data_IF_539711780523
#
_entry.id   IF_539711780523
#
_cell.length_a   1.000
_cell.length_b   1.000
_cell.length_c   1.000
_cell.angle_alpha   90.00
_cell.angle_beta   90.00
_cell.angle_gamma   90.00
#
_symmetry.space_group_name_H-M   'P 1'
#
loop_
_entity.id
_entity.type
_entity.pdbx_description
1 polymer ?
#
# COMPACT_ATOMS: atom_id res chain seq x y z
N UNK A 1 2.24 -39.03 18.17
CA UNK A 1 3.26 -38.11 18.16
C UNK A 1 4.09 -37.82 16.64
N UNK A 2 3.99 -37.32 15.56
CA UNK A 2 4.39 -37.08 14.24
C UNK A 2 5.15 -35.57 13.72
N UNK A 3 5.97 -35.88 14.02
CA UNK A 3 7.09 -34.40 13.63
C UNK A 3 7.06 -34.58 12.40
N UNK A 4 6.96 -33.73 11.42
CA UNK A 4 7.41 -32.93 10.43
C UNK A 4 8.54 -31.95 10.16
N UNK A 5 9.32 -32.50 9.41
CA UNK A 5 10.32 -31.70 9.38
C UNK A 5 10.09 -30.66 8.01
N UNK A 6 10.31 -28.98 8.51
CA UNK A 6 10.22 -28.11 7.58
C UNK A 6 11.95 -28.17 7.23
N UNK A 7 11.57 -28.11 5.79
CA UNK A 7 12.97 -27.56 5.12
C UNK A 7 12.98 -25.79 4.80
N UNK A 8 13.51 -25.11 4.93
CA UNK A 8 13.58 -23.57 4.26
C UNK A 8 13.97 -23.63 3.25
N UNK A 9 13.39 -23.78 2.02
CA UNK A 9 14.34 -23.35 0.52
C UNK A 9 14.12 -22.15 0.53
N UNK A 10 15.71 -21.91 0.83
CA UNK A 10 16.28 -20.52 0.68
C UNK A 10 16.94 -20.52 -1.32
N UNK A 11 15.89 -19.70 -1.84
CA UNK A 11 16.00 -19.32 -3.26
C UNK A 11 16.63 -18.31 -3.88
N UNK A 12 18.10 -17.71 -4.39
CA UNK A 12 18.06 -16.63 -4.23
C UNK A 12 17.97 -15.65 -5.72
N UNK A 13 17.74 -14.40 -5.91
CA UNK A 13 17.63 -13.93 -7.17
C UNK A 13 17.76 -14.38 -7.94
N UNK A 14 16.84 -14.25 -9.11
CA UNK A 14 17.03 -14.02 -10.03
C UNK A 14 16.35 -13.06 -11.43
N UNK A 15 16.23 -12.44 -11.55
CA UNK A 15 15.59 -10.97 -11.93
C UNK A 15 15.30 -11.11 -13.47
N UNK A 16 14.09 -12.02 -13.42
CA UNK A 16 13.06 -12.27 -14.77
C UNK A 16 11.94 -11.73 -14.50
N UNK A 17 10.71 -10.65 -15.75
CA UNK A 17 9.75 -10.64 -15.05
C UNK A 17 8.68 -11.90 -15.06
N UNK A 18 8.64 -12.48 -13.92
CA UNK A 18 7.44 -13.77 -13.88
C UNK A 18 6.53 -13.50 -14.22
N UNK A 19 5.88 -13.93 -15.41
CA UNK A 19 4.83 -14.35 -15.98
C UNK A 19 3.99 -14.38 -15.30
N UNK A 20 3.04 -14.61 -14.26
CA UNK A 20 1.96 -14.71 -13.27
C UNK A 20 0.68 -15.34 -14.47
N UNK A 21 0.39 -16.58 -14.00
CA UNK A 21 -0.82 -17.27 -14.41
C UNK A 21 -2.08 -16.50 -14.08
N UNK A 22 -2.70 -15.94 -14.68
CA UNK A 22 -4.25 -15.04 -14.52
C UNK A 22 -4.86 -16.32 -14.14
N UNK A 23 -5.11 -17.41 -14.49
CA UNK A 23 -6.37 -18.42 -14.49
C UNK A 23 -6.02 -19.26 -13.42
N UNK A 24 -4.95 -19.19 -12.41
CA UNK A 24 -5.11 -19.80 -11.22
C UNK A 24 -4.11 -18.93 -10.29
N UNK A 25 -4.57 -17.80 -9.91
CA UNK A 25 -3.82 -16.74 -9.23
C UNK A 25 -3.29 -17.08 -7.70
N UNK A 26 -1.80 -16.84 -7.64
CA UNK A 26 -1.23 -16.93 -6.34
C UNK A 26 -2.12 -16.34 -4.71
N UNK A 27 -2.76 -17.24 -4.10
CA UNK A 27 -3.52 -16.21 -2.78
C UNK A 27 -2.46 -15.41 -2.36
N UNK A 28 -3.03 -14.14 -2.58
CA UNK A 28 -1.94 -13.03 -1.71
C UNK A 28 -2.24 -13.10 -0.46
N UNK A 29 -2.14 -12.22 0.62
CA UNK A 29 -2.65 -11.98 1.82
C UNK A 29 -3.42 -10.78 1.98
N UNK A 30 -4.09 -10.87 2.94
CA UNK A 30 -5.55 -10.30 3.15
C UNK A 30 -4.30 -8.44 3.29
N UNK A 31 -3.84 -8.18 3.55
CA UNK A 31 -2.78 -6.65 3.35
C UNK A 31 -2.69 -6.75 1.66
N UNK A 32 -1.89 -7.38 1.10
CA UNK A 32 -1.38 -7.59 -0.23
C UNK A 32 -2.73 -6.82 -1.25
N UNK A 33 -3.62 -8.11 -0.81
CA UNK A 33 -5.38 -8.00 -1.53
C UNK A 33 -5.74 -6.47 -1.56
N UNK A 34 -5.59 -6.08 -0.07
CA UNK A 34 -5.73 -4.50 -0.28
C UNK A 34 -4.97 -3.31 -0.88
N UNK A 35 -3.75 -3.64 -1.11
CA UNK A 35 -3.19 -3.05 -1.96
C UNK A 35 -3.48 -2.96 -3.27
N UNK A 36 -3.90 -4.05 -3.90
CA UNK A 36 -4.38 -4.41 -5.48
C UNK A 36 -5.69 -3.75 -5.58
N UNK A 37 -6.79 -4.07 -4.32
CA UNK A 37 -7.77 -3.31 -4.53
C UNK A 37 -7.54 -1.68 -4.91
N UNK A 38 -6.51 -0.94 -3.87
CA UNK A 38 -6.49 0.20 -3.63
C UNK A 38 -6.12 0.69 -4.88
N UNK A 39 -5.41 0.04 -5.57
CA UNK A 39 -4.76 0.34 -6.94
C UNK A 39 -5.82 0.18 -7.84
N UNK A 40 -6.94 -0.85 -7.85
CA UNK A 40 -7.87 -1.20 -8.70
C UNK A 40 -8.84 0.13 -8.81
N UNK A 41 -9.25 0.08 -7.69
CA UNK A 41 -10.22 1.77 -7.07
C UNK A 41 -9.63 2.83 -7.64
N UNK A 42 -8.30 3.10 -7.78
CA UNK A 42 -7.54 4.53 -8.49
C UNK A 42 -7.28 4.65 -9.69
N UNK A 43 -7.40 3.37 -10.40
CA UNK A 43 -7.86 3.24 -11.90
C UNK A 43 -9.36 3.60 -12.75
N UNK A 44 -10.75 2.63 -11.80
CA UNK A 44 -12.06 3.17 -11.68
C UNK A 44 -12.42 4.62 -11.40
N UNK A 45 -11.79 5.25 -9.94
CA UNK A 45 -11.84 6.37 -10.26
C UNK A 45 -11.61 7.67 -11.53
N UNK A 46 -10.31 7.39 -11.78
CA UNK A 46 -9.70 7.86 -13.16
C UNK A 46 -10.40 7.74 -13.78
N UNK A 47 -11.11 7.15 -14.55
CA UNK A 47 -12.34 6.74 -15.58
C UNK A 47 -13.58 7.48 -15.42
N UNK A 48 -14.13 7.26 -13.87
CA UNK A 48 -15.18 7.84 -13.45
C UNK A 48 -14.92 9.23 -13.14
N UNK A 49 -14.21 9.86 -13.37
CA UNK A 49 -14.05 11.64 -12.93
C UNK A 49 -14.71 12.38 -13.37
N UNK A 50 -15.40 12.35 -14.26
CA UNK A 50 -16.37 13.28 -14.59
C UNK A 50 -17.70 12.92 -13.26
N UNK A 51 -17.94 11.84 -13.45
CA UNK A 51 -18.91 11.62 -13.09
C UNK A 51 -19.12 12.02 -11.34
N UNK A 52 -17.89 11.52 -10.92
CA UNK A 52 -17.23 12.11 -9.51
C UNK A 52 -17.19 13.56 -8.66
N UNK A 53 -16.59 14.46 -10.33
CA UNK A 53 -16.44 15.53 -10.01
C UNK A 53 -18.01 16.22 -10.32
N UNK A 54 -18.67 15.85 -11.24
CA UNK A 54 -20.23 16.48 -10.85
C UNK A 54 -21.12 15.86 -9.56
N UNK A 55 -20.67 14.80 -8.84
CA UNK A 55 -21.10 14.54 -7.67
C UNK A 55 -20.66 15.84 -6.05
N UNK A 56 -19.48 16.07 -6.73
CA UNK A 56 -18.45 17.06 -5.93
C UNK A 56 -19.08 17.99 -5.50
N UNK A 57 -19.07 18.73 -6.61
CA UNK A 57 -19.68 19.71 -7.11
C UNK A 57 -20.67 20.48 -6.41
N UNK A 58 -21.72 18.94 -6.37
CA UNK A 58 -22.98 19.33 -5.73
C UNK A 58 -22.72 19.55 -4.07
N UNK A 59 -22.00 18.25 -3.56
CA UNK A 59 -21.54 18.39 -2.36
C UNK A 59 -20.69 19.27 -1.57
N UNK A 60 -20.35 19.95 -2.45
CA UNK A 60 -19.20 20.98 -1.67
C UNK A 60 -19.73 21.46 -0.28
N UNK A 61 -21.55 21.83 -0.49
CA UNK A 61 -21.92 22.85 0.42
C UNK A 61 -22.81 22.40 0.91
N UNK A 62 -23.16 20.95 1.28
CA UNK A 62 -24.32 20.20 1.39
C UNK A 62 -23.73 18.80 2.28
N UNK A 63 -22.96 18.96 3.34
CA UNK A 63 -22.35 18.00 4.12
C UNK A 63 -23.75 17.07 5.13
N UNK A 64 -24.72 17.38 5.35
CA UNK A 64 -26.18 16.68 5.72
C UNK A 64 -26.97 16.19 4.58
N UNK A 65 -27.46 17.28 4.12
CA UNK A 65 -28.20 16.58 2.57
C UNK A 65 -28.03 16.31 1.51
N UNK A 66 -26.63 16.21 1.26
CA UNK A 66 -26.04 16.21 0.12
C UNK A 66 -26.82 14.68 -0.35
N UNK A 67 -27.05 13.53 0.29
CA UNK A 67 -27.24 12.20 -0.13
C UNK A 67 -28.89 12.25 -0.71
N UNK A 68 -29.66 13.32 -0.04
CA UNK A 68 -30.92 13.87 -0.96
C UNK A 68 -31.10 14.54 -2.07
N UNK A 69 -30.20 15.33 -1.73
CA UNK A 69 -30.02 16.56 -3.23
C UNK A 69 -29.56 16.47 -4.47
N UNK A 70 -28.22 15.64 -3.87
CA UNK A 70 -27.12 14.82 -5.13
C UNK A 70 -27.68 13.78 -5.74
N UNK A 71 -28.85 13.19 -5.10
CA UNK A 71 -29.02 11.97 -5.66
C UNK A 71 -29.04 11.53 -6.93
N UNK A 72 -29.08 12.27 -8.16
CA UNK A 72 -28.63 12.03 -9.15
C UNK A 72 -27.66 11.64 -9.76
N UNK A 73 -26.70 12.64 -9.10
CA UNK A 73 -25.26 12.86 -9.41
C UNK A 73 -24.78 11.24 -8.56
N UNK A 74 -25.05 11.41 -7.28
CA UNK A 74 -24.56 10.06 -6.70
C UNK A 74 -24.70 8.64 -7.59
N UNK A 75 -26.13 8.61 -8.12
CA UNK A 75 -26.77 7.30 -9.07
C UNK A 75 -25.75 7.53 -10.23
N UNK A 76 -24.97 8.46 -10.78
CA UNK A 76 -24.82 8.60 -12.01
C UNK A 76 -23.25 7.73 -11.27
N UNK A 77 -22.49 8.55 -10.34
CA UNK A 77 -20.95 8.21 -10.27
C UNK A 77 -21.32 6.45 -9.70
N UNK A 78 -21.77 6.23 -9.28
CA UNK A 78 -22.02 4.79 -8.34
C UNK A 78 -22.32 3.84 -9.89
N UNK A 79 -23.38 3.79 -10.63
CA UNK A 79 -23.51 3.30 -12.08
C UNK A 79 -22.11 3.35 -13.02
N UNK A 80 -21.34 4.62 -12.95
CA UNK A 80 -19.85 4.34 -13.75
C UNK A 80 -19.27 3.45 -12.77
N UNK A 81 -19.25 3.53 -11.38
CA UNK A 81 -18.27 3.06 -10.64
C UNK A 81 -18.26 1.26 -10.82
N UNK A 82 -19.73 0.95 -10.63
CA UNK A 82 -19.70 -0.35 -10.65
C UNK A 82 -19.66 -1.30 -12.43
N UNK A 83 -20.42 -0.35 -13.08
CA UNK A 83 -19.44 -1.06 -14.49
C UNK A 83 -18.77 -1.11 -15.03
N UNK A 84 -17.48 -0.06 -14.66
CA UNK A 84 -16.04 -0.10 -14.20
C UNK A 84 -15.40 -1.35 -13.27
N UNK A 85 -16.28 -1.22 -12.37
CA UNK A 85 -15.76 -2.34 -11.11
C UNK A 85 -15.63 -4.14 -11.39
N UNK A 86 -16.43 -4.52 -12.56
CA UNK A 86 -16.83 -5.68 -12.78
C UNK A 86 -16.21 -5.93 -14.04
N UNK A 87 -15.46 -5.23 -14.55
CA UNK A 87 -14.39 -5.86 -15.94
C UNK A 87 -13.15 -6.40 -14.91
N UNK A 88 -13.02 -7.66 -14.61
CA UNK A 88 -12.45 -8.63 -13.93
C UNK A 88 -11.11 -8.74 -14.75
N UNK A 89 -11.23 -8.27 -15.64
CA UNK A 89 -9.68 -7.60 -16.71
C UNK A 89 -8.65 -6.86 -16.37
N UNK A 90 -9.04 -5.55 -15.66
CA UNK A 90 -8.55 -4.94 -14.78
C UNK A 90 -8.14 -5.13 -13.47
N UNK A 91 -8.57 -5.91 -12.94
CA UNK A 91 -8.63 -6.97 -11.66
C UNK A 91 -6.65 -7.42 -11.41
N UNK A 92 -7.19 -8.15 -12.73
CA UNK A 92 -6.50 -8.83 -13.31
C UNK A 92 -4.65 -8.23 -13.70
N UNK A 93 -4.48 -7.40 -14.56
CA UNK A 93 -4.32 -6.44 -14.63
C UNK A 93 -3.15 -5.31 -13.32
N UNK A 94 -4.52 -4.85 -12.88
CA UNK A 94 -3.79 -4.56 -11.24
C UNK A 94 -2.70 -5.16 -10.52
N UNK A 95 -3.53 -6.35 -10.10
CA UNK A 95 -2.68 -8.00 -10.40
C UNK A 95 -1.11 -7.90 -10.77
N UNK A 96 -1.15 -7.95 -11.86
CA UNK A 96 0.36 -8.36 -12.69
C UNK A 96 1.20 -6.58 -12.74
N UNK A 97 0.55 -5.59 -12.38
CA UNK A 97 1.30 -4.06 -12.20
C UNK A 97 1.62 -4.25 -10.76
N UNK A 98 1.29 -5.00 -9.78
CA UNK A 98 1.25 -5.31 -8.32
C UNK A 98 2.53 -5.60 -8.30
N UNK A 99 2.16 -6.87 -8.85
CA UNK A 99 3.37 -7.90 -8.89
C UNK A 99 4.67 -7.48 -9.67
N UNK A 100 4.78 -6.86 -10.42
CA UNK A 100 6.02 -5.79 -11.57
C UNK A 100 6.59 -4.97 -10.60
N UNK A 101 5.87 -4.06 -9.53
CA UNK A 101 6.14 -3.40 -8.80
C UNK A 101 6.85 -3.80 -7.50
N UNK A 102 6.32 -5.15 -7.05
CA UNK A 102 6.51 -5.73 -5.69
C UNK A 102 8.41 -6.08 -4.92
N UNK A 103 8.70 -6.01 -6.06
CA UNK A 103 10.24 -6.09 -5.95
C UNK A 103 10.88 -4.69 -5.40
N UNK A 104 10.14 -3.76 -6.43
CA UNK A 104 10.53 -2.48 -5.53
C UNK A 104 9.95 -1.83 -4.63
N UNK A 105 9.02 -2.27 -4.45
CA UNK A 105 8.05 -2.02 -3.24
C UNK A 105 9.18 -2.78 -1.56
N UNK A 106 9.26 -3.99 -2.11
CA UNK A 106 10.23 -4.35 -1.13
C UNK A 106 11.50 -4.13 -1.04
N UNK A 107 12.25 -3.37 -1.91
CA UNK A 107 13.94 -2.53 -1.54
C UNK A 107 13.60 -1.39 -0.68
N UNK A 108 12.45 -0.84 -1.31
CA UNK A 108 12.21 0.79 -0.89
C UNK A 108 11.53 0.31 0.95
N UNK A 109 10.92 -1.05 1.08
CA UNK A 109 10.66 -0.86 2.53
C UNK A 109 12.05 -1.23 3.10
N UNK A 110 13.32 -2.04 2.74
CA UNK A 110 14.10 -2.13 3.23
C UNK A 110 15.43 -1.49 3.83
N UNK A 111 15.47 -0.68 2.52
CA UNK A 111 16.05 0.79 2.62
C UNK A 111 15.85 1.68 3.40
N UNK A 112 14.33 2.06 3.70
CA UNK A 112 13.45 2.68 5.01
C UNK A 112 14.03 2.25 6.66
N UNK A 113 13.67 0.75 6.65
CA UNK A 113 14.14 -0.18 7.70
C UNK A 113 15.36 0.31 7.95
N UNK A 114 16.30 0.42 6.83
CA UNK A 114 18.26 0.51 6.84
C UNK A 114 18.18 2.00 7.66
N UNK A 115 17.40 2.72 7.32
CA UNK A 115 17.50 4.15 7.42
C UNK A 115 16.90 4.43 8.84
N UNK A 116 15.55 3.93 9.40
CA UNK A 116 15.43 3.99 10.51
C UNK A 116 16.35 3.33 12.20
N UNK A 117 17.03 2.24 11.27
CA UNK A 117 17.93 1.87 12.19
C UNK A 117 19.34 2.31 12.42
N UNK A 118 19.68 2.90 11.07
CA UNK A 118 20.69 3.88 11.59
C UNK A 118 20.52 5.38 12.20
N UNK A 119 19.11 5.85 12.10
CA UNK A 119 19.41 6.68 12.96
C UNK A 119 18.74 6.61 14.32
N UNK A 120 18.30 5.22 14.77
CA UNK A 120 18.24 4.51 16.18
C UNK A 120 19.70 4.49 16.44
N UNK A 121 20.48 4.58 15.88
CA UNK A 121 21.87 3.79 16.77
C UNK A 121 22.63 5.25 16.74
N UNK A 122 22.52 6.27 15.77
CA UNK A 122 22.91 7.59 16.02
C UNK A 122 22.75 7.92 17.33
N UNK A 123 21.32 8.37 17.43
CA UNK A 123 20.26 8.68 18.66
C UNK A 123 21.39 7.65 20.10
N UNK A 124 21.17 6.76 20.13
CA UNK A 124 21.55 6.03 21.32
C UNK A 124 23.69 6.42 21.10
N UNK A 125 24.37 6.45 20.23
CA UNK A 125 25.39 7.36 20.53
C UNK A 125 25.52 8.00 21.00
N UNK A 126 24.48 9.39 20.55
CA UNK A 126 24.42 10.85 21.01
C UNK A 126 24.23 10.78 22.39
N UNK A 127 23.05 9.75 22.55
CA UNK A 127 22.54 10.16 24.25
C UNK A 127 23.74 9.12 25.03
N UNK A 128 24.63 8.21 24.92
CA UNK A 128 25.28 7.35 25.38
C UNK A 128 26.73 8.89 25.57
N UNK A 129 27.08 9.65 24.85
CA UNK A 129 27.87 10.93 24.95
C UNK A 129 27.75 11.65 25.53
N UNK A 130 26.12 11.92 25.52
CA UNK A 130 25.75 13.51 26.46
C UNK A 130 25.81 12.90 28.07
N UNK A 131 25.47 11.39 27.93
CA UNK A 131 26.04 11.05 29.74
C UNK A 131 26.90 11.38 29.63
N UNK A 132 28.24 10.96 29.35
CA UNK A 132 29.45 10.79 29.35
C UNK A 132 30.14 12.06 29.96
N UNK A 133 29.78 13.26 28.72
CA UNK A 133 30.00 14.62 29.19
C UNK A 133 29.02 15.21 30.63
N UNK A 134 28.04 14.50 30.82
CA UNK A 134 27.37 14.97 32.48
C UNK A 134 28.40 14.58 33.25
N UNK A 135 28.75 13.31 33.21
CA UNK A 135 29.52 12.39 34.28
C UNK A 135 30.75 12.88 34.61
N UNK A 136 31.53 13.98 33.53
CA UNK A 136 32.93 14.68 33.40
C UNK A 136 32.51 15.73 34.26
N UNK A 137 31.37 16.63 33.44
CA UNK A 137 30.80 17.70 34.05
C UNK A 137 30.88 17.91 35.77
N UNK A 138 30.08 16.71 36.00
CA UNK A 138 29.70 16.54 37.60
C UNK A 138 30.90 16.07 38.78
N UNK A 139 32.14 15.54 37.70
CA UNK A 139 33.26 15.28 38.92
C UNK A 139 34.29 16.50 38.72
N UNK A 140 33.81 17.33 38.30
CA UNK A 140 34.73 18.37 38.83
C UNK A 140 34.56 19.58 39.29
N UNK A 141 33.50 19.11 40.23
CA UNK A 141 33.37 20.17 41.23
C UNK A 141 33.33 19.42 42.78
#
# INVERSE_FOLDING_TARGET
MASTSASPDTSATSSSPKKYNLRNPLPLSASQEQEVKQMYYKRVRARCAPEIKAFAECAVNRTVTATWVCRQQRLAMNACMVTHANNREEEDRAREEWFATYEERRRAKEEDLKRVEQRRVEVITMMRQDEERRRQDGQGK
#
